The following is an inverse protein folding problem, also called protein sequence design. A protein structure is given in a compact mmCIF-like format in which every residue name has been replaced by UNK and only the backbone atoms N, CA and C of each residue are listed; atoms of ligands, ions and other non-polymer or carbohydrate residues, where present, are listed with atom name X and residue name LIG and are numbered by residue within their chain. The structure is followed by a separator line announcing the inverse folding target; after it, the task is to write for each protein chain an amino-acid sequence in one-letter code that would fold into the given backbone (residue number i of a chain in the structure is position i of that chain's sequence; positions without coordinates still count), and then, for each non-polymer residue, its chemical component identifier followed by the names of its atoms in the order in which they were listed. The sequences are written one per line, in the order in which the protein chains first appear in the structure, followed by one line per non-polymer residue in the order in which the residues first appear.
data_IF_138812247417
#
_entry.id   IF_138812247417
#
_cell.length_a   1.000
_cell.length_b   1.000
_cell.length_c   1.000
_cell.angle_alpha   90.00
_cell.angle_beta   90.00
_cell.angle_gamma   90.00
#
_symmetry.space_group_name_H-M   'P 1'
#
loop_
_entity.id
_entity.type
_entity.pdbx_description
1 polymer ?
#
# COMPACT_ATOMS: atom_id res chain seq x y z
N UNK A 1 -14.65 20.80 25.78
CA UNK A 1 -15.03 20.97 24.86
C UNK A 1 -16.05 20.17 24.83
N UNK A 2 -17.71 19.97 24.25
CA UNK A 2 -18.33 19.42 24.27
C UNK A 2 -18.16 18.28 23.30
N UNK A 3 -18.43 16.88 24.04
CA UNK A 3 -18.61 15.45 23.61
C UNK A 3 -19.42 15.83 22.04
N UNK A 4 -18.89 15.41 20.77
CA UNK A 4 -19.96 15.03 19.66
C UNK A 4 -21.27 14.32 19.85
N UNK A 5 -22.16 14.83 19.67
CA UNK A 5 -23.49 13.47 19.18
C UNK A 5 -23.20 12.29 18.83
N UNK A 6 -23.67 11.09 19.51
CA UNK A 6 -23.20 10.37 18.26
C UNK A 6 -23.54 9.98 17.37
N UNK A 7 -24.40 10.37 17.01
CA UNK A 7 -24.94 10.69 15.74
C UNK A 7 -23.97 11.18 14.64
N UNK A 8 -23.32 12.20 15.38
CA UNK A 8 -22.61 12.60 14.26
C UNK A 8 -20.86 12.18 14.15
N UNK A 9 -21.45 11.33 15.32
CA UNK A 9 -19.37 10.80 15.57
C UNK A 9 -19.89 9.91 14.77
N UNK A 10 -20.98 8.65 14.37
CA UNK A 10 -21.70 7.50 13.97
C UNK A 10 -21.45 8.01 12.06
N UNK A 11 -22.08 9.62 11.52
CA UNK A 11 -21.85 9.89 10.41
C UNK A 11 -20.16 10.53 10.12
N UNK A 12 -19.35 10.52 11.15
CA UNK A 12 -17.92 10.74 10.15
C UNK A 12 -17.39 9.93 10.58
N UNK A 13 -17.81 8.11 10.70
CA UNK A 13 -17.05 6.87 10.71
C UNK A 13 -17.79 5.98 9.33
N UNK A 14 -19.00 6.70 9.22
CA UNK A 14 -19.97 5.66 7.82
C UNK A 14 -19.20 6.01 6.35
N UNK A 15 -17.53 6.57 6.18
CA UNK A 15 -16.87 6.42 5.06
C UNK A 15 -15.59 6.35 5.53
N UNK A 16 -14.93 5.58 4.28
CA UNK A 16 -13.37 5.71 4.13
C UNK A 16 -13.42 7.00 3.37
N UNK A 17 -12.07 6.51 2.27
CA UNK A 17 -11.56 7.44 0.86
C UNK A 17 -12.29 6.56 -0.21
N UNK A 18 -12.93 5.43 0.17
CA UNK A 18 -14.07 5.04 -1.36
C UNK A 18 -14.80 5.58 -1.36
N UNK A 19 -16.09 5.27 -2.40
CA UNK A 19 -16.93 5.51 -2.86
C UNK A 19 -18.20 5.06 -1.43
N UNK A 20 -17.94 3.69 -0.97
CA UNK A 20 -19.13 3.45 0.29
C UNK A 20 -19.15 4.43 1.18
N UNK A 21 -20.67 3.98 1.50
CA UNK A 21 -20.82 4.53 2.78
C UNK A 21 -21.47 3.50 3.51
N UNK A 22 -21.49 3.52 5.38
CA UNK A 22 -22.34 2.76 5.55
C UNK A 22 -22.44 3.27 7.17
N UNK A 23 -23.67 3.69 8.16
CA UNK A 23 -24.07 4.07 9.18
C UNK A 23 -23.37 2.74 10.22
N UNK A 24 -22.38 2.99 10.66
CA UNK A 24 -21.91 1.93 12.20
C UNK A 24 -23.04 2.05 12.96
N UNK A 25 -23.18 1.37 13.94
CA UNK A 25 -24.15 1.42 15.17
C UNK A 25 -23.28 1.85 16.09
N UNK A 26 -22.29 2.00 16.26
CA UNK A 26 -21.59 2.70 17.50
C UNK A 26 -19.90 2.60 17.06
N UNK A 27 -19.25 3.81 17.68
CA UNK A 27 -17.75 3.86 17.53
C UNK A 27 -17.00 3.70 18.90
N UNK A 28 -16.04 2.94 18.75
CA UNK A 28 -15.35 3.19 19.67
C UNK A 28 -14.16 3.52 19.97
N UNK A 29 -13.43 3.85 20.95
CA UNK A 29 -11.98 4.18 21.03
C UNK A 29 -10.84 3.22 22.10
N UNK A 30 -10.39 2.65 21.70
CA UNK A 30 -9.68 1.76 22.86
C UNK A 30 -8.42 2.12 22.98
N UNK A 31 -7.96 2.59 24.14
CA UNK A 31 -6.97 3.01 24.72
C UNK A 31 -5.62 1.81 25.20
N UNK A 32 -6.27 0.08 25.20
CA UNK A 32 -5.23 -0.25 25.35
C UNK A 32 -5.70 -1.96 24.85
N UNK A 33 -5.02 -2.86 24.79
CA UNK A 33 -5.59 -4.01 24.64
C UNK A 33 -6.57 -4.45 25.18
N UNK A 34 -6.89 -4.48 26.61
CA UNK A 34 -7.73 -5.16 27.49
C UNK A 34 -8.96 -4.45 27.11
N UNK A 35 -8.99 -3.38 26.90
CA UNK A 35 -10.60 -2.13 25.65
C UNK A 35 -10.78 -3.14 24.43
N UNK A 36 -9.59 -3.32 23.88
CA UNK A 36 -10.07 -4.07 22.97
C UNK A 36 -10.66 -5.64 22.57
N UNK A 37 -10.12 -6.59 24.00
CA UNK A 37 -10.74 -7.42 24.60
C UNK A 37 -12.37 -7.49 24.45
N UNK A 38 -12.01 -6.41 25.43
CA UNK A 38 -13.80 -6.45 26.02
C UNK A 38 -14.63 -5.80 25.30
N UNK A 39 -14.42 -4.90 24.23
CA UNK A 39 -15.23 -4.51 22.87
C UNK A 39 -15.55 -6.11 22.16
N UNK A 40 -14.38 -6.96 21.70
CA UNK A 40 -14.94 -8.21 21.47
C UNK A 40 -15.83 -8.93 21.74
N UNK A 41 -15.85 -8.98 23.23
CA UNK A 41 -16.57 -9.55 23.91
C UNK A 41 -17.86 -9.24 24.21
N UNK A 42 -17.80 -8.14 23.95
CA UNK A 42 -19.42 -7.37 24.16
C UNK A 42 -19.91 -7.93 22.80
N UNK A 43 -19.44 -7.56 21.58
CA UNK A 43 -19.76 -7.35 20.45
C UNK A 43 -20.41 -9.08 20.09
N UNK A 44 -19.66 -9.93 20.22
CA UNK A 44 -19.77 -11.35 20.59
C UNK A 44 -21.60 -11.74 21.42
N UNK A 45 -20.97 -11.24 22.50
CA UNK A 45 -22.49 -11.73 23.51
C UNK A 45 -23.45 -10.41 22.64
N UNK A 46 -23.30 -9.84 22.28
CA UNK A 46 -24.59 -8.95 21.48
C UNK A 46 -24.97 -9.13 19.83
N UNK A 47 -23.94 -10.35 19.40
CA UNK A 47 -24.47 -10.78 17.79
C UNK A 47 -23.67 -9.55 17.12
N UNK A 48 -22.72 -8.82 17.21
CA UNK A 48 -22.42 -7.82 16.91
C UNK A 48 -21.17 -7.62 16.32
N UNK A 49 -20.78 -7.46 14.89
CA UNK A 49 -19.13 -6.92 14.02
C UNK A 49 -18.67 -5.65 14.73
N UNK A 50 -17.28 -5.97 14.64
CA UNK A 50 -16.53 -5.15 14.86
C UNK A 50 -15.45 -4.94 13.21
N UNK A 51 -15.21 -3.44 13.29
CA UNK A 51 -14.68 -3.04 12.11
C UNK A 51 -13.37 -2.54 12.55
N UNK A 52 -12.38 -2.67 12.60
CA UNK A 52 -11.04 -2.43 13.08
C UNK A 52 -11.07 -1.30 11.63
N UNK A 53 -10.34 0.00 12.35
CA UNK A 53 -10.06 1.49 11.17
C UNK A 53 -8.64 2.09 12.12
N UNK A 54 -7.97 2.13 11.31
CA UNK A 54 -6.64 3.36 11.18
C UNK A 54 -7.59 4.79 11.20
N UNK A 55 -6.43 5.18 9.65
CA UNK A 55 -6.57 6.51 9.35
C UNK A 55 -7.80 6.69 7.98
N UNK A 56 -8.65 4.98 8.40
CA UNK A 56 -9.54 5.39 6.75
C UNK A 56 -9.29 5.60 5.69
N UNK A 57 -7.84 5.17 4.96
CA UNK A 57 -7.67 5.93 3.54
C UNK A 57 -8.03 4.70 2.82
N UNK A 58 -8.20 3.93 3.02
CA UNK A 58 -8.83 2.36 1.86
C UNK A 58 -9.60 3.00 0.88
N UNK A 59 -9.55 2.32 -0.23
CA UNK A 59 -9.76 2.84 -1.13
C UNK A 59 -11.11 1.92 -1.81
N UNK A 60 -11.37 0.52 -1.30
CA UNK A 60 -12.76 -0.29 -1.34
C UNK A 60 -13.34 -0.36 -0.40
N UNK A 61 -13.49 0.40 0.39
CA UNK A 61 -14.23 0.06 1.86
C UNK A 61 -14.02 -0.62 3.24
N UNK A 62 -13.18 -1.23 2.96
CA UNK A 62 -12.20 -2.18 4.02
C UNK A 62 -12.75 -1.38 5.55
N UNK A 63 -13.30 -0.30 5.89
CA UNK A 63 -13.25 -0.24 7.25
C UNK A 63 -14.66 1.07 7.13
N UNK A 64 -15.15 0.26 6.36
CA UNK A 64 -16.63 0.82 6.09
C UNK A 64 -17.80 -0.28 6.62
N UNK A 65 -18.97 -0.31 7.32
CA UNK A 65 -20.12 -1.08 8.00
C UNK A 65 -20.58 -0.92 9.11
N UNK A 66 -21.96 -1.50 8.64
CA UNK A 66 -23.25 -1.18 9.69
C UNK A 66 -22.63 -1.78 11.17
N UNK A 67 -21.82 -2.18 11.60
CA UNK A 67 -20.98 -3.08 13.04
C UNK A 67 -20.45 -1.31 14.08
N UNK A 68 -19.87 -2.16 14.87
CA UNK A 68 -18.99 -1.38 16.18
C UNK A 68 -17.81 -1.00 14.96
N UNK A 69 -18.07 -0.06 14.93
CA UNK A 69 -16.55 0.80 14.31
C UNK A 69 -15.44 1.10 15.04
N UNK A 70 -14.20 0.31 15.59
CA UNK A 70 -13.12 0.36 16.83
C UNK A 70 -12.14 1.29 16.10
N UNK A 71 -11.93 2.13 16.39
CA UNK A 71 -10.95 3.26 15.79
C UNK A 71 -9.33 2.67 16.62
N UNK A 72 -8.27 2.66 16.54
CA UNK A 72 -7.31 2.02 17.00
C UNK A 72 -5.84 3.76 16.91
N UNK A 73 -6.78 4.28 16.22
CA UNK A 73 -5.36 5.71 15.79
C UNK A 73 -5.83 6.36 17.17
N UNK A 74 -6.53 6.86 17.86
CA UNK A 74 -6.67 7.95 18.38
C UNK A 74 -5.69 7.95 19.77
N UNK A 75 -5.58 6.49 19.97
CA UNK A 75 -5.09 6.33 21.74
C UNK A 75 -4.07 5.58 21.97
N UNK A 76 -3.57 4.72 20.54
CA UNK A 76 -2.93 3.42 20.61
C UNK A 76 -2.06 3.73 19.40
N UNK A 77 -1.42 4.83 19.70
CA UNK A 77 -0.48 5.74 18.58
C UNK A 77 1.05 5.99 19.21
N UNK A 78 1.42 5.20 20.18
CA UNK A 78 3.03 5.13 20.92
C UNK A 78 4.30 4.06 20.29
N UNK A 79 5.04 4.54 19.90
CA UNK A 79 6.10 4.03 19.67
C UNK A 79 6.75 3.67 20.52
N UNK A 80 6.91 1.71 20.93
CA UNK A 80 7.04 1.18 22.32
C UNK A 80 8.61 0.85 22.63
N UNK A 81 8.95 0.47 21.25
CA UNK A 81 10.98 0.07 21.63
C UNK A 81 11.32 0.33 20.00
N UNK A 82 12.44 0.67 20.26
CA UNK A 82 13.25 0.97 19.08
C UNK A 82 14.83 -0.02 19.50
N UNK A 83 14.83 -1.19 18.77
CA UNK A 83 16.12 -1.92 18.75
C UNK A 83 17.12 -1.27 16.88
N UNK A 84 18.06 -0.47 17.49
CA UNK A 84 18.95 -0.24 16.21
C UNK A 84 20.27 -1.73 16.04
N UNK A 85 20.54 -2.47 17.03
CA UNK A 85 21.39 -3.16 17.03
C UNK A 85 21.11 -4.29 15.77
N UNK A 86 19.99 -4.43 16.03
CA UNK A 86 18.63 -5.85 15.42
C UNK A 86 18.09 -4.93 14.00
N UNK A 87 17.62 -3.56 14.02
CA UNK A 87 17.34 -2.83 12.92
C UNK A 87 16.00 -2.76 13.12
N UNK A 88 14.88 -3.00 14.62
CA UNK A 88 13.72 -3.22 14.37
C UNK A 88 13.00 -1.89 15.13
N UNK A 89 11.88 -2.23 14.86
CA UNK A 89 11.00 -1.32 15.87
C UNK A 89 9.57 -1.70 16.60
N UNK A 90 9.39 -1.83 17.66
CA UNK A 90 7.80 -2.40 18.16
C UNK A 90 7.06 -1.22 18.30
N UNK A 91 5.50 -1.04 17.69
CA UNK A 91 4.76 0.10 17.91
C UNK A 91 3.07 -0.30 17.62
N UNK A 92 2.41 0.64 18.21
CA UNK A 92 0.99 0.70 18.58
C UNK A 92 0.55 0.53 16.94
N UNK A 93 -0.87 0.50 16.99
CA UNK A 93 -1.16 0.04 15.30
C UNK A 93 -1.63 1.77 14.49
N UNK A 94 -1.94 2.41 15.88
CA UNK A 94 -2.38 3.84 15.35
C UNK A 94 -0.97 5.17 14.86
N UNK A 95 0.21 4.51 15.07
CA UNK A 95 1.03 5.38 14.46
C UNK A 95 1.12 5.50 12.85
N UNK A 96 1.30 6.21 12.84
CA UNK A 96 1.66 7.18 11.64
C UNK A 96 2.72 7.21 10.93
N UNK A 97 3.03 6.49 9.49
CA UNK A 97 3.86 6.09 9.26
C UNK A 97 5.01 7.12 8.67
N UNK A 98 4.92 8.34 8.50
CA UNK A 98 5.77 9.18 8.65
C UNK A 98 6.50 10.09 9.86
N UNK A 99 5.27 9.65 10.70
CA UNK A 99 5.65 10.53 12.09
C UNK A 99 6.82 9.13 12.48
N UNK A 100 6.27 7.89 12.32
CA UNK A 100 7.48 7.27 12.33
C UNK A 100 9.09 7.28 12.05
N UNK A 101 8.49 7.50 10.84
CA UNK A 101 10.22 7.60 10.11
C UNK A 101 11.09 9.24 10.24
N UNK A 102 10.22 9.96 10.86
CA UNK A 102 10.85 11.38 11.61
C UNK A 102 11.26 10.79 12.88
N UNK A 103 10.63 9.83 13.49
CA UNK A 103 11.46 9.49 14.85
C UNK A 103 12.98 8.94 14.63
N UNK A 104 12.77 7.74 13.76
CA UNK A 104 13.78 7.15 13.22
C UNK A 104 14.79 7.96 12.39
N UNK A 105 14.55 8.62 11.45
CA UNK A 105 15.45 9.30 10.64
C UNK A 105 16.77 9.84 11.77
N UNK A 106 16.57 10.69 12.45
CA UNK A 106 17.86 10.81 13.63
C UNK A 106 18.88 10.18 13.98
N UNK A 107 18.43 8.77 13.71
CA UNK A 107 18.95 7.05 14.04
C UNK A 107 20.01 6.30 12.89
N UNK A 108 19.35 7.02 11.24
CA UNK A 108 19.96 6.94 10.57
C UNK A 108 19.29 5.41 9.71
N UNK A 109 17.99 5.42 10.50
CA UNK A 109 17.08 4.35 9.51
C UNK A 109 15.66 4.73 9.34
N UNK A 110 15.12 4.16 8.48
CA UNK A 110 13.58 4.23 8.44
C UNK A 110 12.79 2.88 8.15
N UNK A 111 11.60 3.59 7.75
CA UNK A 111 10.39 2.37 7.31
C UNK A 111 10.40 2.35 6.00
N UNK A 112 10.80 1.54 5.43
CA UNK A 112 11.09 1.57 3.53
C UNK A 112 9.72 1.58 3.14
N UNK A 113 8.38 0.31 3.35
CA UNK A 113 7.50 0.77 2.53
C UNK A 113 6.68 2.16 2.51
N UNK A 114 6.02 2.29 1.48
CA UNK A 114 5.49 3.58 1.79
C UNK A 114 4.15 3.89 0.94
N UNK A 115 3.26 4.81 1.13
CA UNK A 115 1.75 5.25 0.67
C UNK A 115 2.04 6.67 0.25
N UNK A 116 0.76 6.60 -0.72
CA UNK A 116 0.36 7.78 -1.18
C UNK A 116 -0.47 8.90 -0.04
N UNK A 117 -0.25 7.89 1.02
CA UNK A 117 -1.13 8.67 1.55
C UNK A 117 -0.01 8.48 3.57
N UNK A 118 1.54 8.75 3.14
CA UNK A 118 2.23 8.24 4.46
C UNK A 118 1.85 9.13 5.45
N UNK A 119 1.72 10.28 5.44
CA UNK A 119 1.34 11.47 6.35
C UNK A 119 0.65 11.15 6.94
N UNK A 120 -0.55 10.00 6.86
CA UNK A 120 -1.30 10.08 7.40
C UNK A 120 -2.14 8.58 7.82
N UNK A 121 -1.38 7.63 6.92
CA UNK A 121 -2.04 6.36 7.19
C UNK A 121 -1.14 5.78 8.58
N UNK A 122 -2.00 5.07 8.91
CA UNK A 122 -0.97 4.26 10.24
C UNK A 122 -0.53 2.72 10.01
N UNK A 123 0.20 1.90 11.48
CA UNK A 123 0.97 0.76 10.65
C UNK A 123 -0.12 -0.35 11.05
N UNK A 124 -1.07 -0.03 11.83
CA UNK A 124 -2.17 -1.48 11.72
C UNK A 124 -2.96 -1.23 10.88
N UNK A 125 -3.23 -0.40 9.87
CA UNK A 125 -3.80 -0.09 8.56
C UNK A 125 -2.84 -0.79 7.57
N UNK A 126 -1.56 -0.24 7.34
CA UNK A 126 -1.18 -1.15 6.49
C UNK A 126 -0.38 -2.34 6.58
N UNK A 127 -0.49 -2.85 7.52
CA UNK A 127 -0.54 -4.10 8.15
C UNK A 127 -2.16 -5.28 7.52
N UNK A 128 -2.74 -4.59 7.97
CA UNK A 128 -4.12 -5.05 7.21
C UNK A 128 -4.51 -4.97 5.91
N UNK A 129 -3.82 -3.72 5.18
CA UNK A 129 -3.87 -3.99 3.65
C UNK A 129 -2.45 -5.07 2.83
N UNK A 130 -1.83 -5.08 3.82
CA UNK A 130 -0.33 -5.09 3.15
C UNK A 130 0.42 -4.25 2.03
N UNK A 131 0.11 -3.28 2.57
CA UNK A 131 0.59 -1.57 2.27
C UNK A 131 1.73 -1.65 1.28
N UNK A 132 1.92 -0.99 0.60
CA UNK A 132 3.00 -0.67 -0.19
C UNK A 132 2.78 0.19 -1.32
N UNK A 133 3.99 0.87 -2.26
CA UNK A 133 3.68 2.18 -2.89
C UNK A 133 5.06 1.94 -4.43
N UNK A 134 5.24 3.08 -4.24
CA UNK A 134 6.39 3.77 -5.29
C UNK A 134 7.99 2.91 -4.96
N UNK A 135 8.27 3.00 -3.56
CA UNK A 135 9.54 1.88 -3.03
C UNK A 135 9.27 0.95 -2.75
N UNK A 136 8.44 -0.31 -3.45
CA UNK A 136 8.30 -1.39 -3.34
C UNK A 136 9.28 -2.48 -3.87
N UNK A 137 9.49 -1.94 -5.18
CA UNK A 137 10.89 -2.26 -5.87
C UNK A 137 11.82 -2.75 -5.19
N UNK A 138 12.28 -1.72 -4.43
CA UNK A 138 13.76 -1.28 -3.55
C UNK A 138 13.89 -1.86 -1.72
N UNK A 139 12.50 -1.77 -1.16
CA UNK A 139 11.92 -2.17 0.23
C UNK A 139 10.72 -3.50 0.14
N UNK A 140 10.03 -3.54 -0.76
CA UNK A 140 8.68 -4.73 -0.50
C UNK A 140 7.82 -3.96 0.04
N UNK A 141 6.79 -4.71 0.50
CA UNK A 141 5.90 -4.63 1.10
C UNK A 141 6.00 -4.45 2.54
N UNK A 142 4.79 -4.40 2.95
CA UNK A 142 4.62 -4.51 4.58
C UNK A 142 4.56 -5.75 5.18
N UNK A 143 4.29 -6.17 4.26
CA UNK A 143 4.36 -8.14 4.82
C UNK A 143 5.81 -8.46 4.93
N UNK A 144 7.05 -8.00 3.80
CA UNK A 144 7.97 -8.62 4.02
C UNK A 144 9.00 -7.81 5.24
N UNK A 145 8.26 -6.89 5.88
CA UNK A 145 9.10 -5.95 6.62
C UNK A 145 8.35 -6.37 8.17
N UNK A 146 6.74 -7.89 8.32
CA UNK A 146 6.39 -7.74 9.74
C UNK A 146 7.69 -8.75 10.44
N UNK A 147 7.71 -8.81 11.42
CA UNK A 147 8.86 -9.64 12.45
C UNK A 147 7.77 -10.66 13.16
N UNK A 148 6.68 -9.51 13.88
CA UNK A 148 5.84 -9.95 15.03
C UNK A 148 4.35 -9.14 14.69
N UNK A 149 3.56 -9.87 15.91
CA UNK A 149 2.04 -9.39 15.56
C UNK A 149 1.77 -9.60 17.32
N UNK A 150 1.09 -8.67 18.19
CA UNK A 150 0.02 -9.01 19.28
C UNK A 150 -1.14 -9.00 18.48
N UNK A 151 -2.28 -9.72 18.58
CA UNK A 151 -3.77 -9.25 17.81
C UNK A 151 -4.35 -9.81 19.38
N UNK A 152 -5.87 -9.74 19.40
CA UNK A 152 -6.87 -10.12 19.82
C UNK A 152 -7.75 -11.02 18.46
N UNK A 153 -8.27 -11.96 18.97
CA UNK A 153 -9.10 -13.06 18.16
C UNK A 153 -10.47 -12.50 18.03
N UNK A 154 -11.41 -13.25 16.83
CA UNK A 154 -12.82 -12.72 16.97
C UNK A 154 -13.61 -13.24 18.77
N UNK A 155 -12.49 -14.48 19.17
CA UNK A 155 -13.51 -14.86 20.34
C UNK A 155 -12.82 -13.99 21.88
N UNK A 156 -11.87 -13.05 21.39
CA UNK A 156 -10.98 -12.04 22.63
C UNK A 156 -10.14 -12.58 23.05
N UNK A 157 -9.66 -14.01 22.59
CA UNK A 157 -8.19 -14.07 22.79
C UNK A 157 -6.86 -13.38 22.52
N UNK A 158 -6.03 -13.29 23.32
CA UNK A 158 -4.62 -12.68 23.00
C UNK A 158 -3.88 -13.22 22.65
N UNK A 159 -3.46 -12.97 21.41
CA UNK A 159 -2.45 -14.07 20.96
C UNK A 159 -0.81 -13.28 20.36
N UNK A 160 0.37 -14.03 20.81
CA UNK A 160 1.40 -13.30 20.12
C UNK A 160 1.80 -14.15 18.66
N UNK A 161 2.46 -13.56 17.57
CA UNK A 161 2.54 -14.26 16.41
C UNK A 161 4.03 -13.90 15.92
N UNK A 162 5.13 -14.57 16.07
CA UNK A 162 5.89 -14.06 15.29
C UNK A 162 6.82 -13.52 16.56
N UNK A 163 8.37 -12.90 16.33
CA UNK A 163 8.85 -12.27 17.46
C UNK A 163 8.34 -10.91 17.79
N UNK A 164 7.86 -10.68 18.89
CA UNK A 164 6.98 -9.48 19.42
C UNK A 164 7.19 -10.36 21.26
N UNK A 165 7.75 -8.82 22.16
CA UNK A 165 8.02 -8.32 23.26
C UNK A 165 5.99 -8.44 23.60
N UNK A 166 5.38 -9.76 24.08
CA UNK A 166 4.22 -9.70 25.08
C UNK A 166 3.81 -10.60 25.74
N UNK A 167 2.91 -10.07 26.73
CA UNK A 167 1.94 -11.32 27.81
C UNK A 167 1.17 -12.04 27.18
N UNK A 168 0.59 -12.49 25.80
CA UNK A 168 -0.11 -12.91 24.93
C UNK A 168 1.07 -14.50 24.89
N UNK A 169 0.04 -14.92 24.79
CA UNK A 169 0.05 -16.68 24.68
C UNK A 169 1.05 -16.46 23.04
N UNK A 170 1.64 -17.64 22.56
CA UNK A 170 2.99 -17.45 21.33
C UNK A 170 2.31 -18.72 20.79
N UNK A 171 1.24 -19.48 21.29
CA UNK A 171 0.59 -21.03 20.99
C UNK A 171 -0.80 -20.60 19.78
N UNK A 172 -0.87 -20.61 18.48
CA UNK A 172 -1.62 -20.71 17.93
C UNK A 172 -2.07 -22.06 18.39
N UNK A 173 -3.78 -21.77 18.47
CA UNK A 173 -4.94 -22.67 18.23
C UNK A 173 -4.66 -23.95 18.10
N UNK A 174 -4.98 -25.04 18.57
CA UNK A 174 -4.74 -26.69 17.92
C UNK A 174 -5.45 -26.59 16.39
N UNK A 175 -6.55 -25.99 16.62
CA UNK A 175 -7.69 -26.45 15.36
C UNK A 175 -7.49 -25.80 14.09
N UNK A 176 -6.34 -24.64 14.85
CA UNK A 176 -5.97 -24.03 13.13
C UNK A 176 -4.82 -24.47 12.80
N UNK A 177 -3.94 -25.26 13.67
CA UNK A 177 -2.90 -25.66 13.45
C UNK A 177 -3.04 -27.27 12.61
N UNK A 178 -4.36 -27.72 12.82
CA UNK A 178 -4.83 -28.82 11.87
C UNK A 178 -5.58 -28.69 11.09
N UNK A 179 -6.32 -27.95 10.81
CA UNK A 179 -6.71 -26.87 9.94
C UNK A 179 -5.06 -26.39 8.64
N UNK A 180 -4.28 -25.98 9.13
CA UNK A 180 -3.36 -25.70 8.32
C UNK A 180 -2.51 -26.87 7.42
N UNK A 181 -2.53 -28.50 8.54
CA UNK A 181 -2.00 -29.27 7.88
C UNK A 181 -2.53 -29.47 6.96
N UNK A 182 -4.24 -30.06 7.37
CA UNK A 182 -5.27 -30.14 6.26
C UNK A 182 -5.09 -29.47 4.74
N UNK A 183 -5.11 -28.11 4.78
CA UNK A 183 -4.60 -26.81 3.63
C UNK A 183 -3.18 -27.34 3.04
N UNK A 184 -2.10 -27.66 3.34
CA UNK A 184 -1.19 -27.83 3.01
C UNK A 184 -0.89 -29.37 2.35
N UNK A 185 -1.96 -30.36 2.35
CA UNK A 185 -2.00 -31.53 2.04
C UNK A 185 -3.04 -31.40 0.97
N UNK A 186 -4.19 -30.62 0.92
CA UNK A 186 -4.66 -30.34 -0.28
C UNK A 186 -4.23 -29.25 -1.56
N UNK A 187 -3.15 -28.14 -0.91
CA UNK A 187 -2.80 -27.68 -1.83
C UNK A 187 -1.85 -28.25 -2.86
N UNK A 188 -1.03 -29.14 -1.90
CA UNK A 188 -0.43 -30.21 -2.75
C UNK A 188 -0.75 -31.06 -3.65
N UNK A 189 -1.87 -31.83 -3.01
CA UNK A 189 -2.40 -32.90 -3.73
C UNK A 189 -3.42 -32.90 -4.54
N UNK A 190 -3.99 -31.69 -4.62
CA UNK A 190 -5.21 -30.95 -5.58
C UNK A 190 -3.99 -29.97 -6.77
N UNK A 191 -3.40 -29.98 -6.21
CA UNK A 191 -2.14 -28.67 -7.58
C UNK A 191 -2.77 -27.37 -7.14
N UNK A 192 -3.04 -27.40 -6.37
CA UNK A 192 -4.07 -25.75 -6.25
C UNK A 192 -3.14 -24.40 -6.31
N UNK A 193 -2.02 -24.86 -6.42
CA UNK A 193 -0.93 -23.65 -6.76
C UNK A 193 -1.09 -22.97 -8.25
N UNK A 194 -1.52 -24.10 -8.50
CA UNK A 194 -2.14 -23.09 -10.27
C UNK A 194 -3.38 -21.59 -9.94
N UNK A 195 -4.04 -21.71 -9.06
CA UNK A 195 -5.23 -20.87 -8.62
C UNK A 195 -4.21 -19.76 -8.02
N UNK A 196 -3.20 -19.45 -7.75
CA UNK A 196 -2.69 -18.53 -7.11
C UNK A 196 -1.34 -17.44 -8.12
N UNK A 197 -1.49 -16.26 -7.57
CA UNK A 197 -0.56 -15.56 -8.67
C UNK A 197 1.20 -16.29 -8.61
N UNK A 198 1.34 -16.06 -9.65
CA UNK A 198 2.97 -16.35 -9.90
C UNK A 198 3.71 -15.52 -8.72
N UNK A 199 4.83 -16.58 -8.08
CA UNK A 199 6.05 -15.80 -7.13
C UNK A 199 6.10 -14.94 -7.37
N UNK A 200 6.83 -14.64 -8.93
CA UNK A 200 7.41 -13.51 -9.15
C UNK A 200 6.79 -11.99 -9.41
N UNK A 201 5.04 -12.43 -8.91
CA UNK A 201 4.36 -11.11 -8.46
C UNK A 201 4.74 -10.72 -7.35
N UNK A 202 5.70 -9.72 -6.95
CA UNK A 202 5.72 -9.22 -5.29
C UNK A 202 4.56 -9.01 -4.36
N UNK A 203 3.84 -7.84 -5.21
CA UNK A 203 2.45 -7.20 -5.15
C UNK A 203 1.32 -7.80 -5.10
N UNK A 204 0.82 -8.91 -4.26
CA UNK A 204 -0.28 -9.50 -4.14
C UNK A 204 -0.95 -9.49 -3.11
N UNK A 205 -2.24 -8.65 -3.58
CA UNK A 205 -2.82 -7.99 -2.66
C UNK A 205 -4.47 -8.54 -2.55
N UNK A 206 -4.40 -9.41 -3.51
CA UNK A 206 -5.83 -10.60 -3.59
C UNK A 206 -6.41 -11.46 -2.73
N UNK A 207 -7.21 -10.80 -1.63
CA UNK A 207 -7.79 -12.30 -0.37
C UNK A 207 -6.25 -12.63 0.27
N UNK A 208 -6.17 -13.54 1.28
CA UNK A 208 -5.46 -14.06 2.14
C UNK A 208 -4.18 -15.10 1.38
N UNK A 209 -3.47 -14.68 2.04
CA UNK A 209 -1.62 -15.39 1.32
C UNK A 209 -2.03 -16.70 1.79
N UNK A 210 -3.01 -17.60 1.31
CA UNK A 210 -2.66 -18.81 2.30
C UNK A 210 -1.90 -19.72 1.23
N UNK A 211 -1.64 -19.32 0.48
CA UNK A 211 -0.53 -20.43 -0.60
C UNK A 211 0.95 -19.98 0.40
N UNK A 212 1.25 -19.16 1.25
CA UNK A 212 2.36 -18.86 1.96
C UNK A 212 2.31 -19.99 3.25
N UNK A 213 0.76 -20.62 3.48
CA UNK A 213 0.84 -21.32 4.76
C UNK A 213 1.70 -22.63 3.98
N UNK A 214 1.51 -22.65 2.83
CA UNK A 214 1.95 -24.23 2.14
C UNK A 214 3.20 -24.23 1.85
N UNK A 215 3.70 -23.14 1.92
CA UNK A 215 5.42 -23.23 1.53
C UNK A 215 6.27 -22.91 3.01
N UNK A 216 7.12 -24.10 3.21
CA UNK A 216 7.70 -24.61 4.46
C UNK A 216 9.14 -24.04 4.55
N UNK A 217 9.94 -23.11 3.17
CA UNK A 217 11.36 -22.86 3.42
C UNK A 217 11.78 -20.96 3.65
N UNK A 218 10.50 -20.36 4.02
CA UNK A 218 10.82 -19.07 3.86
C UNK A 218 10.42 -18.30 5.26
N UNK A 219 9.69 -18.56 5.97
CA UNK A 219 9.26 -17.65 7.50
C UNK A 219 9.31 -18.92 8.40
N UNK A 220 9.07 -18.29 9.66
CA UNK A 220 9.82 -18.68 10.96
C UNK A 220 8.21 -18.91 11.20
N UNK A 221 7.19 -17.78 10.69
CA UNK A 221 5.93 -17.42 10.87
C UNK A 221 5.03 -17.20 10.32
N UNK A 222 4.66 -18.15 9.38
CA UNK A 222 3.54 -18.02 8.26
C UNK A 222 2.18 -17.48 8.42
N UNK A 223 1.68 -17.42 9.93
CA UNK A 223 0.54 -16.64 10.13
C UNK A 223 1.19 -15.52 10.18
N UNK A 224 1.87 -14.70 10.74
CA UNK A 224 2.26 -13.22 10.23
C UNK A 224 1.84 -12.80 8.67
N UNK A 225 2.03 -14.02 7.47
CA UNK A 225 1.74 -13.51 6.11
C UNK A 225 -0.06 -13.42 5.74
N UNK A 226 -0.58 -14.76 6.69
CA UNK A 226 -1.85 -14.72 6.21
C UNK A 226 -2.57 -13.14 6.81
N UNK A 227 -1.86 -12.95 8.18
CA UNK A 227 -3.08 -11.75 9.24
C UNK A 227 -2.49 -10.49 8.82
N UNK A 228 -1.16 -10.41 7.83
CA UNK A 228 -0.93 -9.66 6.96
C UNK A 228 -1.46 -9.13 5.51
N UNK A 229 -2.59 -8.23 5.01
CA UNK A 229 -2.99 -8.31 4.86
C UNK A 229 -4.47 -9.12 4.59
N UNK A 230 -5.36 -9.42 6.08
CA UNK A 230 -6.29 -9.62 6.41
C UNK A 230 -7.36 -8.49 6.39
N UNK A 231 -7.68 -7.57 6.81
CA UNK A 231 -8.04 -6.62 6.42
C UNK A 231 -9.05 -6.05 7.87
N UNK A 232 -8.11 -6.42 8.76
CA UNK A 232 -9.02 -6.94 10.05
C UNK A 232 -9.95 -8.01 10.25
N UNK A 233 -10.09 -8.69 9.10
CA UNK A 233 -11.06 -9.49 9.33
C UNK A 233 -10.58 -10.87 10.18
N UNK A 234 -9.60 -11.73 10.43
CA UNK A 234 -9.00 -12.51 11.10
C UNK A 234 -8.76 -11.92 12.38
N UNK A 235 -8.33 -10.80 12.85
CA UNK A 235 -8.23 -10.85 14.25
C UNK A 235 -7.65 -8.79 14.40
N UNK A 236 -8.19 -8.47 15.47
CA UNK A 236 -7.48 -6.99 15.73
C UNK A 236 -6.03 -6.65 16.09
N UNK A 237 -4.90 -6.34 15.25
CA UNK A 237 -3.38 -6.16 15.57
C UNK A 237 -3.56 -4.59 16.83
N UNK A 238 -2.70 -5.21 18.12
CA UNK A 238 -2.51 -4.52 19.29
C UNK A 238 -1.38 -3.77 19.48
N UNK A 239 -0.26 -4.76 18.30
CA UNK A 239 1.09 -4.55 18.29
C UNK A 239 2.17 -5.01 17.19
N UNK A 240 2.61 -4.31 16.95
CA UNK A 240 3.00 -4.68 15.57
C UNK A 240 5.03 -4.53 16.10
N UNK A 241 5.47 -5.60 15.25
CA UNK A 241 6.90 -5.46 15.42
C UNK A 241 7.35 -5.70 13.62
N UNK A 242 8.37 -4.46 13.31
CA UNK A 242 8.68 -4.15 12.18
C UNK A 242 10.68 -4.16 11.57
N UNK A 243 10.61 -4.64 10.81
CA UNK A 243 12.14 -4.70 10.32
C UNK A 243 12.20 -3.10 9.83
N UNK A 244 13.19 -2.86 10.05
CA UNK A 244 13.65 -0.94 9.76
C UNK A 244 14.42 -1.15 8.35
N UNK A 245 14.46 -0.32 7.49
CA UNK A 245 15.89 -0.28 6.73
C UNK A 245 17.13 1.19 6.76
N UNK A 246 17.77 0.56 6.49
CA UNK A 246 18.82 1.82 6.64
C UNK A 246 18.90 3.34 5.67
N UNK A 247 18.55 4.41 6.11
CA UNK A 247 18.32 5.47 5.28
C UNK A 247 18.80 5.44 3.76
N UNK A 248 18.26 5.63 2.83
CA UNK A 248 18.69 5.55 1.50
C UNK A 248 19.39 6.33 0.98
N UNK A 249 20.40 5.50 -0.29
CA UNK A 249 21.57 7.04 -0.29
C UNK A 249 21.14 8.21 -1.06
N UNK A 250 22.34 8.90 -0.54
CA UNK A 250 21.87 10.62 -0.36
C UNK A 250 21.81 10.97 -1.69
N UNK A 251 22.53 11.14 -2.43
CA UNK A 251 22.44 11.42 -3.54
C UNK A 251 21.10 10.98 -4.95
N UNK A 252 20.26 11.75 -5.04
CA UNK A 252 19.33 11.57 -6.01
C UNK A 252 19.04 12.18 -6.96
N UNK A 253 18.52 11.28 -8.41
CA UNK A 253 17.85 11.69 -9.69
C UNK A 253 16.74 11.47 -10.34
N UNK A 254 15.86 11.96 -10.69
CA UNK A 254 14.55 11.69 -11.49
C UNK A 254 14.95 12.05 -12.82
N UNK A 255 15.12 11.24 -13.37
CA UNK A 255 15.28 11.19 -14.72
C UNK A 255 13.46 10.49 -15.55
N UNK A 256 12.81 11.77 -16.08
CA UNK A 256 11.48 11.43 -16.88
C UNK A 256 11.78 11.21 -18.43
N UNK A 257 11.50 9.95 -18.34
CA UNK A 257 11.47 9.42 -20.15
C UNK A 257 9.98 10.09 -20.90
N UNK A 258 9.75 10.58 -21.93
CA UNK A 258 8.66 11.12 -22.72
C UNK A 258 8.21 10.31 -23.61
N UNK A 259 7.15 9.63 -23.28
CA UNK A 259 6.24 8.76 -24.74
C UNK A 259 5.38 9.07 -25.19
N UNK A 260 5.30 8.82 -26.77
CA UNK A 260 4.06 9.40 -27.26
C UNK A 260 3.42 8.13 -27.47
N UNK A 261 3.31 6.88 -26.64
CA UNK A 261 1.92 6.09 -26.73
C UNK A 261 2.07 5.58 -25.27
N UNK A 262 0.99 4.59 -24.63
CA UNK A 262 1.17 4.54 -23.31
C UNK A 262 1.72 2.86 -23.22
N UNK A 263 1.56 2.08 -24.93
CA UNK A 263 2.42 1.14 -25.21
C UNK A 263 3.79 0.88 -25.00
N UNK A 264 4.47 1.81 -25.63
CA UNK A 264 5.88 1.57 -26.01
C UNK A 264 6.43 2.09 -24.16
N UNK A 265 5.81 3.30 -23.44
CA UNK A 265 6.59 2.92 -22.02
C UNK A 265 6.15 1.66 -21.13
N UNK A 266 5.18 1.07 -21.26
CA UNK A 266 4.83 -0.07 -20.76
C UNK A 266 6.26 -1.34 -21.06
N UNK A 267 6.14 -1.45 -22.66
CA UNK A 267 6.82 -1.80 -23.40
C UNK A 267 8.32 -2.07 -23.10
N UNK A 268 8.97 -1.01 -22.28
CA UNK A 268 10.45 -0.49 -21.60
C UNK A 268 10.14 -0.89 -20.32
N UNK A 269 8.98 -0.78 -19.51
CA UNK A 269 8.96 -0.99 -18.30
C UNK A 269 10.12 -1.99 -18.35
N UNK A 270 9.98 -3.72 -18.51
CA UNK A 270 10.84 -4.43 -18.63
C UNK A 270 12.85 -3.91 -18.58
N UNK A 271 12.36 -3.69 -19.45
CA UNK A 271 14.29 -3.27 -19.72
C UNK A 271 15.27 -2.19 -18.69
N UNK A 272 14.27 -1.32 -18.14
CA UNK A 272 14.60 -0.32 -16.89
C UNK A 272 14.35 -1.22 -15.71
N UNK A 273 13.24 -1.79 -15.55
CA UNK A 273 14.11 -2.66 -14.27
C UNK A 273 15.28 -4.04 -14.16
N UNK A 274 15.84 -4.34 -15.38
CA UNK A 274 17.20 -5.21 -15.32
C UNK A 274 18.07 -4.34 -14.72
N UNK A 275 17.96 -2.62 -15.06
CA UNK A 275 18.94 -1.92 -14.48
C UNK A 275 18.96 -1.51 -13.06
N UNK A 276 17.89 -2.21 -12.34
CA UNK A 276 17.58 -1.89 -10.89
C UNK A 276 17.61 -0.64 -10.25
N UNK A 277 16.58 0.10 -10.99
CA UNK A 277 16.25 1.63 -10.37
C UNK A 277 15.47 1.90 -9.28
N UNK A 278 16.13 2.52 -8.12
CA UNK A 278 15.14 2.70 -6.98
C UNK A 278 14.02 2.44 -6.82
N UNK A 279 13.14 3.46 -7.81
CA UNK A 279 11.76 3.50 -8.42
C UNK A 279 11.81 3.25 -9.83
N UNK A 280 10.35 3.29 -10.30
CA UNK A 280 9.95 3.00 -11.50
C UNK A 280 8.41 3.26 -11.51
N UNK A 281 7.90 4.79 -11.80
CA UNK A 281 6.85 4.96 -12.06
C UNK A 281 6.00 5.40 -13.19
N UNK A 282 4.65 5.12 -13.74
CA UNK A 282 4.18 5.23 -14.53
C UNK A 282 2.98 6.58 -14.23
N UNK A 283 3.26 7.80 -15.35
CA UNK A 283 2.03 8.66 -15.66
C UNK A 283 1.47 9.01 -16.60
N UNK A 284 0.21 9.21 -16.78
CA UNK A 284 -0.10 9.04 -18.09
C UNK A 284 -0.79 10.68 -18.38
N UNK A 285 -1.70 11.33 -20.00
CA UNK A 285 -1.09 12.44 -20.33
C UNK A 285 -2.64 12.55 -19.22
N UNK A 286 -3.93 11.76 -19.07
CA UNK A 286 -4.92 12.26 -18.15
C UNK A 286 -4.22 13.33 -17.14
N UNK A 287 -3.46 12.42 -16.34
CA UNK A 287 -3.04 12.76 -15.02
C UNK A 287 -1.76 14.00 -15.10
N UNK A 288 -1.25 13.86 -16.16
CA UNK A 288 -0.48 15.69 -16.56
C UNK A 288 -1.20 16.54 -16.72
N UNK A 289 -2.58 16.44 -17.62
CA UNK A 289 -3.73 17.10 -17.75
C UNK A 289 -3.92 18.10 -16.71
N UNK A 290 -4.35 17.12 -15.88
CA UNK A 290 -5.05 17.65 -14.29
C UNK A 290 -3.81 18.60 -13.57
N UNK A 291 -2.91 18.33 -13.56
CA UNK A 291 -1.69 18.85 -13.07
C UNK A 291 -1.16 20.38 -13.90
N UNK A 292 -2.01 20.49 -15.04
CA UNK A 292 -1.52 21.91 -15.89
C UNK A 292 -2.58 22.98 -15.23
N UNK A 293 -3.87 22.38 -14.99
CA UNK A 293 -4.57 23.44 -14.34
C UNK A 293 -4.31 24.04 -13.28
N UNK A 294 -3.70 23.25 -12.13
CA UNK A 294 -3.64 23.01 -10.55
C UNK A 294 -2.91 24.55 -10.21
N UNK A 295 -2.90 25.37 -9.71
CA UNK A 295 -2.10 26.69 -8.76
C UNK A 295 -0.67 26.13 -8.06
N UNK A 296 -1.38 25.09 -7.51
CA UNK A 296 -0.10 24.05 -6.24
C UNK A 296 0.93 23.84 -7.55
N UNK A 297 0.46 22.85 -8.35
CA UNK A 297 1.07 22.05 -8.52
C UNK A 297 1.84 22.05 -10.06
N UNK A 298 1.03 23.03 -11.07
CA UNK A 298 1.94 23.54 -12.46
C UNK A 298 3.09 24.04 -11.88
N UNK A 299 3.61 24.58 -11.08
CA UNK A 299 5.08 25.29 -11.02
C UNK A 299 6.22 23.77 -11.37
N UNK A 300 5.65 22.61 -10.94
CA UNK A 300 6.58 21.53 -10.58
C UNK A 300 6.55 20.81 -12.32
N UNK A 301 5.95 21.08 -13.09
CA UNK A 301 5.86 20.73 -14.06
C UNK A 301 6.90 20.82 -15.25
N UNK A 302 8.24 21.37 -14.70
CA UNK A 302 9.20 22.02 -15.43
C UNK A 302 10.35 20.40 -15.91
N UNK A 303 9.75 19.28 -15.52
CA UNK A 303 9.83 17.87 -16.13
C UNK A 303 9.52 17.71 -17.50
N UNK A 304 8.05 18.21 -17.51
CA UNK A 304 7.37 17.76 -18.87
C UNK A 304 8.08 18.49 -19.92
N UNK A 305 7.98 17.67 -21.11
CA UNK A 305 8.47 18.44 -22.31
C UNK A 305 7.44 17.54 -23.05
N UNK A 306 7.34 19.00 -24.24
CA UNK A 306 5.97 18.60 -25.08
C UNK A 306 4.45 18.19 -24.84
N UNK A 307 3.77 16.90 -25.24
CA UNK A 307 2.70 16.55 -25.01
C UNK A 307 2.72 14.92 -24.70
N UNK A 308 3.43 14.38 -24.03
CA UNK A 308 3.66 13.05 -24.06
C UNK A 308 2.09 12.20 -23.86
N UNK A 309 2.30 11.12 -24.56
CA UNK A 309 0.68 10.48 -24.10
C UNK A 309 1.42 9.70 -22.48
N UNK A 310 2.61 9.28 -22.20
CA UNK A 310 2.74 9.16 -21.12
C UNK A 310 4.39 9.41 -20.61
N UNK A 311 4.51 9.46 -19.11
CA UNK A 311 5.93 9.48 -19.05
C UNK A 311 6.47 8.14 -17.48
N UNK A 312 7.66 7.86 -18.34
CA UNK A 312 8.29 6.67 -16.86
C UNK A 312 9.08 7.66 -16.29
N UNK A 313 8.99 7.73 -14.85
CA UNK A 313 9.74 8.81 -14.00
C UNK A 313 10.33 7.42 -13.35
N UNK A 314 11.90 7.29 -13.22
CA UNK A 314 13.07 6.91 -12.78
C UNK A 314 13.79 7.10 -12.36
N UNK A 315 14.07 7.14 -11.08
CA UNK A 315 14.77 7.18 -9.78
C UNK A 315 16.13 6.40 -9.50
N UNK A 316 17.15 7.36 -9.27
CA UNK A 316 18.71 6.73 -9.24
C UNK A 316 18.63 7.31 -8.31
N UNK A 317 19.61 6.79 -7.27
CA UNK A 317 20.34 6.82 -5.64
C UNK A 317 22.17 6.49 -6.45
N UNK A 318 22.41 7.29 -5.36
CA UNK A 318 24.30 6.71 -5.19
C UNK A 318 24.53 7.40 -3.65
N UNK A 319 25.66 6.67 -3.21
CA UNK A 319 25.90 7.29 -1.86
C UNK A 319 27.02 8.45 -2.02
N UNK A 320 27.65 8.20 -3.35
CA UNK A 320 28.50 9.70 -3.95
C UNK A 320 27.71 10.21 -5.13
N UNK A 321 28.51 11.54 -5.86
CA UNK A 321 28.00 12.11 -7.27
C UNK A 321 28.45 11.14 -8.32
N UNK A 322 29.45 10.41 -7.64
CA UNK A 322 30.16 9.65 -9.12
C UNK A 322 28.77 8.46 -9.54
N UNK A 323 29.14 8.13 -8.27
CA UNK A 323 27.55 6.77 -8.11
C UNK A 323 26.71 6.94 -9.00
N UNK A 324 25.89 8.14 -8.44
CA UNK A 324 24.49 8.62 -9.18
C UNK A 324 24.64 8.96 -10.70
N UNK A 325 25.98 9.47 -11.05
CA UNK A 325 26.35 9.93 -12.31
C UNK A 325 26.31 8.66 -13.34
N UNK A 326 26.84 7.52 -12.62
CA UNK A 326 26.92 6.43 -13.52
C UNK A 326 25.80 5.56 -13.69
N UNK A 327 24.62 5.58 -12.41
CA UNK A 327 23.59 5.16 -12.39
C UNK A 327 22.87 5.95 -13.56
N UNK A 328 22.56 7.44 -13.68
CA UNK A 328 22.05 8.07 -14.79
C UNK A 328 22.21 7.71 -16.24
N UNK A 329 23.68 7.47 -16.07
CA UNK A 329 24.17 6.85 -17.71
C UNK A 329 23.72 5.51 -18.11
N UNK A 330 23.97 4.60 -17.13
CA UNK A 330 23.17 3.42 -17.47
C UNK A 330 21.77 3.53 -17.76
N UNK A 331 21.12 4.39 -17.04
CA UNK A 331 19.28 4.55 -17.31
C UNK A 331 19.52 5.15 -18.58
N UNK A 332 20.20 5.90 -18.70
CA UNK A 332 19.88 6.81 -20.16
C UNK A 332 20.58 6.22 -21.47
N UNK A 333 21.00 4.82 -20.95
CA UNK A 333 21.75 3.95 -22.45
C UNK A 333 20.50 3.59 -22.90
N UNK A 334 19.22 2.54 -21.85
CA UNK A 334 18.50 1.72 -21.96
C UNK A 334 17.40 2.56 -23.39
N UNK A 335 17.42 4.21 -23.06
CA UNK A 335 16.29 4.12 -24.22
C UNK A 335 17.03 5.67 -24.95
N UNK A 336 15.96 6.01 -26.04
CA UNK A 336 17.07 7.30 -26.58
C UNK A 336 15.34 8.10 -27.27
N UNK A 337 14.96 8.39 -26.14
CA UNK A 337 13.85 9.11 -25.86
C UNK A 337 13.86 10.37 -25.77
N UNK A 338 12.90 11.43 -25.78
CA UNK A 338 13.27 12.37 -25.57
C UNK A 338 13.33 12.06 -23.30
N UNK A 339 14.29 12.96 -22.45
CA UNK A 339 13.91 13.00 -21.38
C UNK A 339 14.71 14.30 -20.59
N UNK A 340 14.07 14.20 -19.68
CA UNK A 340 14.55 15.40 -18.68
C UNK A 340 15.42 14.67 -17.18
N UNK A 341 16.22 15.27 -16.76
CA UNK A 341 17.09 14.86 -15.36
C UNK A 341 16.96 15.35 -14.57
N UNK A 342 16.17 15.37 -13.41
CA UNK A 342 16.02 16.44 -12.00
C UNK A 342 16.85 15.50 -11.38
N UNK A 343 17.88 16.59 -9.93
CA UNK A 343 18.13 16.38 -9.07
C UNK A 343 18.10 16.74 -8.14
N UNK A 344 18.25 16.30 -6.91
CA UNK A 344 18.03 16.85 -5.66
C UNK A 344 17.05 17.36 -5.22
N UNK A 345 17.03 18.79 -4.90
CA UNK A 345 15.03 19.63 -4.77
C UNK A 345 14.38 19.08 -5.88
N UNK A 346 14.66 19.63 -7.18
CA UNK A 346 13.98 18.86 -7.79
C UNK A 346 13.30 17.80 -7.94
N UNK A 347 14.17 16.83 -8.02
CA UNK A 347 13.72 15.53 -7.72
C UNK A 347 12.05 15.57 -7.30
N UNK A 348 12.40 15.92 -5.53
CA UNK A 348 11.83 15.72 -5.02
C UNK A 348 9.97 16.85 -5.44
N UNK A 349 10.20 17.76 -5.93
CA UNK A 349 8.95 18.51 -6.71
C UNK A 349 8.19 17.23 -7.60
N UNK A 350 9.15 16.88 -8.36
CA UNK A 350 8.36 15.08 -9.37
C UNK A 350 7.44 14.29 -8.84
N UNK A 351 8.45 13.64 -7.64
CA UNK A 351 7.51 13.09 -6.21
C UNK A 351 6.37 13.96 -5.84
N UNK A 352 6.34 14.80 -5.51
CA UNK A 352 5.26 15.83 -4.89
C UNK A 352 3.65 15.75 -5.77
N UNK A 353 4.49 16.22 -7.49
CA UNK A 353 3.72 16.21 -8.14
C UNK A 353 2.52 14.93 -8.73
N UNK A 354 3.64 13.74 -9.08
CA UNK A 354 3.29 12.38 -8.63
C UNK A 354 2.28 11.95 -7.83
N UNK A 355 2.72 12.20 -5.96
CA UNK A 355 1.85 11.95 -5.23
C UNK A 355 0.70 12.50 -5.15
N UNK A 356 0.28 14.05 -5.54
CA UNK A 356 -0.78 14.78 -5.68
C UNK A 356 -1.92 13.80 -7.18
N UNK A 357 -1.35 13.28 -7.98
CA UNK A 357 -2.02 13.11 -9.21
C UNK A 357 -3.60 12.13 -8.92
N UNK A 358 -3.46 11.49 -8.19
CA UNK A 358 -4.84 10.77 -7.52
C UNK A 358 -5.73 11.84 -7.00
N UNK A 359 -5.06 12.54 -6.23
CA UNK A 359 -6.06 13.92 -5.31
C UNK A 359 -6.58 14.78 -6.63
N UNK A 360 -6.09 15.25 -7.56
CA UNK A 360 -6.43 15.83 -8.63
C UNK A 360 -7.38 15.53 -9.85
N UNK A 361 -7.25 13.87 -9.77
CA UNK A 361 -8.57 13.46 -10.78
C UNK A 361 -9.48 13.63 -10.25
N UNK A 362 -10.08 13.99 -8.89
CA UNK A 362 -11.20 14.09 -8.85
C UNK A 362 -11.52 15.45 -9.44
N UNK A 363 -11.18 16.13 -9.81
CA UNK A 363 -11.25 17.77 -10.55
C UNK A 363 -11.63 17.89 -11.65
N UNK A 364 -11.21 16.60 -12.48
CA UNK A 364 -11.92 16.38 -13.71
C UNK A 364 -13.46 16.62 -13.87
N UNK A 365 -13.32 17.70 -15.04
CA UNK A 365 -15.32 18.25 -15.44
C UNK A 365 -15.98 17.92 -15.44
N UNK A 366 -16.79 17.62 -15.13
CA UNK A 366 -18.63 16.68 -15.52
C UNK A 366 -18.25 15.97 -14.22
N UNK A 367 -19.57 15.22 -14.57
CA UNK A 367 -20.32 13.96 -13.34
C UNK A 367 -19.56 12.51 -13.65
N UNK A 368 -18.99 12.32 -14.49
CA UNK A 368 -18.16 11.13 -15.27
C UNK A 368 -16.78 11.12 -14.25
N UNK A 369 -16.28 10.32 -12.89
CA UNK A 369 -14.99 10.71 -12.48
C UNK A 369 -14.37 9.49 -12.46
N UNK A 370 -13.24 9.57 -12.31
CA UNK A 370 -12.19 8.10 -12.07
C UNK A 370 -12.49 7.28 -10.85
N UNK A 371 -12.94 6.59 -11.18
CA UNK A 371 -13.73 5.54 -9.98
C UNK A 371 -12.13 4.66 -9.95
N UNK A 372 -12.04 4.31 -8.08
CA UNK A 372 -11.12 3.39 -7.74
C UNK A 372 -12.19 2.04 -7.57
N UNK A 373 -12.35 1.70 -8.50
CA UNK A 373 -13.01 0.37 -8.44
C UNK A 373 -12.12 -0.81 -8.93
N UNK A 374 -10.89 -0.42 -9.77
CA UNK A 374 -10.12 -1.60 -10.04
C UNK A 374 -8.64 -1.34 -9.40
N UNK A 375 -8.19 -1.54 -8.52
CA UNK A 375 -7.15 -1.04 -8.10
C UNK A 375 -6.44 -2.05 -7.42
N UNK A 376 -4.87 -1.90 -7.86
CA UNK A 376 -3.90 -2.63 -7.22
C UNK A 376 -3.90 -3.66 -8.47
N UNK A 377 -3.76 -3.73 -9.27
CA UNK A 377 -3.79 -4.91 -10.10
C UNK A 377 -2.14 -5.26 -10.81
N UNK A 378 -1.45 -6.09 -10.14
CA UNK A 378 -0.59 -6.80 -10.22
C UNK A 378 -0.22 -8.11 -11.86
N UNK A 379 0.63 -7.63 -12.13
CA UNK A 379 1.17 -8.63 -13.06
C UNK A 379 2.41 -8.86 -13.34
N UNK A 380 3.21 -9.77 -14.01
CA UNK A 380 4.58 -10.18 -14.54
C UNK A 380 4.87 -8.93 -15.69
N UNK A 381 6.29 -8.62 -15.17
CA UNK A 381 6.65 -7.42 -16.21
C UNK A 381 6.67 -7.26 -17.34
N UNK A 382 6.49 -8.98 -17.67
CA UNK A 382 6.67 -9.09 -19.49
C UNK A 382 5.57 -9.78 -19.96
N UNK A 383 4.21 -9.50 -19.34
CA UNK A 383 3.03 -9.52 -19.35
C UNK A 383 2.46 -8.07 -19.42
N UNK A 384 3.19 -7.41 -18.91
CA UNK A 384 2.30 -5.46 -18.53
C UNK A 384 1.84 -5.03 -19.53
N UNK A 385 2.50 -5.09 -21.21
CA UNK A 385 2.17 -4.46 -22.18
C UNK A 385 1.02 -5.09 -22.34
N UNK A 386 0.72 -6.30 -22.67
CA UNK A 386 -0.47 -7.01 -23.16
C UNK A 386 -1.57 -6.93 -22.37
N UNK A 387 -1.38 -7.08 -20.73
CA UNK A 387 -2.53 -6.89 -20.38
C UNK A 387 -3.24 -5.59 -20.06
N UNK A 388 -2.01 -4.49 -20.39
CA UNK A 388 -2.98 -2.73 -20.94
C UNK A 388 -3.68 -2.33 -21.77
N UNK A 389 -3.06 -3.63 -23.06
CA UNK A 389 -3.71 -3.92 -25.01
C UNK A 389 -5.03 -4.34 -24.62
N UNK A 390 -5.03 -5.47 -24.18
CA UNK A 390 -6.49 -6.23 -23.64
C UNK A 390 -7.31 -5.72 -22.73
N UNK A 391 -6.84 -4.66 -21.30
CA UNK A 391 -8.02 -3.62 -20.68
C UNK A 391 -8.33 -2.65 -21.75
N UNK A 392 -7.58 -1.90 -22.79
CA UNK A 392 -7.81 -1.01 -23.79
C UNK A 392 -8.68 -1.51 -24.65
N UNK A 393 -8.72 -2.48 -25.12
CA UNK A 393 -9.78 -3.33 -25.85
C UNK A 393 -11.10 -3.27 -25.26
N UNK A 394 -11.30 -4.20 -24.01
CA UNK A 394 -12.22 -3.77 -23.22
C UNK A 394 -12.64 -2.76 -23.05
N UNK A 395 -12.05 -1.55 -22.44
CA UNK A 395 -12.45 -0.41 -22.34
C UNK A 395 -13.68 0.30 -23.59
N UNK A 396 -12.93 0.18 -24.54
CA UNK A 396 -13.41 0.58 -26.02
C UNK A 396 -14.85 0.00 -26.38
N UNK A 397 -14.65 -1.51 -25.84
CA UNK A 397 -16.03 -2.08 -26.25
C UNK A 397 -16.88 -1.71 -25.58
N UNK A 398 -17.19 -1.26 -24.47
CA UNK A 398 -18.11 -0.70 -23.55
C UNK A 398 -18.41 0.92 -23.57
N UNK A 399 -17.49 1.58 -24.68
CA UNK A 399 -17.25 2.71 -24.64
C UNK A 399 -16.82 4.17 -23.45
N UNK A 400 -15.83 2.93 -23.06
CA UNK A 400 -15.38 3.84 -21.34
C UNK A 400 -14.12 4.38 -21.61
N UNK A 401 -13.85 5.15 -20.85
CA UNK A 401 -12.14 5.80 -20.84
C UNK A 401 -11.78 5.19 -19.70
N UNK A 402 -10.28 5.35 -19.25
CA UNK A 402 -9.66 5.26 -17.83
C UNK A 402 -8.27 5.45 -17.93
N UNK A 403 -8.11 5.76 -16.61
CA UNK A 403 -6.93 6.84 -16.15
C UNK A 403 -6.00 5.83 -15.61
N UNK A 404 -4.53 5.56 -16.19
CA UNK A 404 -3.66 4.97 -15.57
C UNK A 404 -2.67 5.34 -14.54
N UNK A 405 -2.45 4.84 -13.85
CA UNK A 405 -1.16 5.02 -12.92
C UNK A 405 -0.94 4.00 -12.18
N UNK A 406 0.31 4.00 -12.28
CA UNK A 406 0.88 2.45 -11.53
C UNK A 406 2.45 2.83 -11.02
N UNK A 407 2.67 1.98 -10.40
CA UNK A 407 3.96 1.35 -9.56
C UNK A 407 4.50 0.97 -10.61
N UNK A 408 4.83 0.79 -11.94
CA UNK A 408 5.37 0.47 -13.25
C UNK A 408 6.23 -0.81 -13.01
N UNK A 409 7.54 -0.19 -12.06
CA UNK A 409 8.43 -1.50 -11.85
C UNK A 409 7.94 -2.19 -11.14
N UNK A 410 6.99 -2.52 -10.53
CA UNK A 410 6.25 -3.44 -9.77
C UNK A 410 5.31 -4.27 -10.66
N UNK A 411 4.80 -3.96 -11.86
CA UNK A 411 3.74 -4.46 -12.83
C UNK A 411 2.57 -3.92 -12.08
N UNK A 412 2.46 -3.35 -10.88
CA UNK A 412 1.09 -2.63 -10.61
C UNK A 412 0.18 -2.05 -11.25
N UNK A 413 -0.65 -1.70 -11.39
CA UNK A 413 -1.42 -0.66 -12.07
C UNK A 413 -2.98 -0.41 -10.90
N UNK A 414 -2.82 0.99 -11.02
CA UNK A 414 -4.32 1.30 -10.90
C UNK A 414 -4.89 1.69 -12.02
N UNK A 415 -6.28 0.92 -12.20
CA UNK A 415 -7.13 0.86 -13.49
C UNK A 415 -8.10 2.37 -13.13
N UNK A 416 -8.41 3.33 -13.45
CA UNK A 416 -9.52 3.88 -12.90
C UNK A 416 -10.58 4.71 -13.82
N UNK A 417 -11.69 3.63 -14.91
CA UNK A 417 -12.91 3.73 -15.43
C UNK A 417 -13.16 5.06 -14.69
N UNK A 418 -13.15 6.05 -16.16
CA UNK A 418 -14.26 7.61 -15.77
C UNK A 418 -15.90 7.08 -15.92
N UNK A 419 -16.36 6.87 -14.67
CA UNK A 419 -17.53 6.17 -14.49
C UNK A 419 -18.60 7.44 -14.14
N UNK A 420 -19.79 7.60 -14.82
CA UNK A 420 -20.86 8.55 -14.13
C UNK A 420 -21.38 7.68 -13.29
N UNK A 421 -21.51 7.46 -12.13
CA UNK A 421 -22.40 6.98 -10.85
C UNK A 421 -23.42 7.55 -10.36
N UNK A 422 -23.98 8.74 -11.04
CA UNK A 422 -25.63 9.19 -10.60
C UNK A 422 -26.58 9.21 -11.61
N UNK A 423 -25.80 8.16 -12.22
CA UNK A 423 -27.10 7.89 -13.67
C UNK A 423 -26.99 6.08 -13.69
#
# INVERSE_FOLDING_TARGET
MNKPSEKLLQRAYAQDASIYQEMPEQVVFPKDTLDIVAAVKEAQASGKTIIPRGAGTSLAGQCVGGGIVMDTGRHMNAILEVNLEEGWVEVQPGVVRDELNHHLAPMGWFFGPNTSTSNRCMMGGMVGNNSSGSTSISYGTTREKLLGLEVVTAGGDLLKIGEIRSNAKSAIPAIVLDWEADWKTAFTSENLSQFFPDSSIHRRNTGYAIDLLANDKEHHNKWLNVLCGSEGTLAITTKIRLQLDPLPPQYVAVIAFHYHTMDAALGDTPLFMERKPYQLELMDRIILECTRESKEYAPYRSFVKGDPAAILLVECRGETEAQLDSAIEEMKATQSYELTILRGEESAKVWKLRAAGLGLLSNIPGDAKPVACIEDTAVRLDVLQEYIREFDILMKKYGQQSVYYAHAGAGELHLRPLLNLKT
#
